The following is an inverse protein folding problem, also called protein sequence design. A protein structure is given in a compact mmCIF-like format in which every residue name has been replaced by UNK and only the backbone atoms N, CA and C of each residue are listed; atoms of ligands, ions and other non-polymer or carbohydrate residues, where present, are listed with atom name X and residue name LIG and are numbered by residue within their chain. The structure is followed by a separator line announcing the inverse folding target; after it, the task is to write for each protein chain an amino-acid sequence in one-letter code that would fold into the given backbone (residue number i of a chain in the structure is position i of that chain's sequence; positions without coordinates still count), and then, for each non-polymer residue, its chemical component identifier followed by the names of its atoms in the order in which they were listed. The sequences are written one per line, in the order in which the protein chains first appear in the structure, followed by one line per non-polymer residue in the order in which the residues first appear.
data_IF_907391011371
#
_entry.id   IF_907391011371
#
_cell.length_a   1.000
_cell.length_b   1.000
_cell.length_c   1.000
_cell.angle_alpha   90.00
_cell.angle_beta   90.00
_cell.angle_gamma   90.00
#
_symmetry.space_group_name_H-M   'P 1'
#
loop_
_entity.id
_entity.type
_entity.pdbx_description
1 polymer ?
#
# COMPACT_ATOMS: atom_id res chain seq x y z
N UNK A 1 6.90 -12.29 21.22
CA UNK A 1 6.84 -11.07 21.89
C UNK A 1 5.92 -10.41 21.33
N UNK A 2 4.24 -10.35 21.38
CA UNK A 2 3.61 -9.75 21.02
C UNK A 2 3.26 -8.53 21.32
N UNK A 3 3.61 -7.26 21.07
CA UNK A 3 3.29 -6.40 21.95
C UNK A 3 2.01 -5.50 21.28
N UNK A 4 1.19 -5.54 22.75
CA UNK A 4 0.12 -4.83 22.71
C UNK A 4 0.06 -3.47 21.03
N UNK A 5 -1.32 -3.70 20.85
CA UNK A 5 -1.81 -2.47 19.76
C UNK A 5 -2.52 -1.40 20.80
N UNK A 6 -1.55 0.01 21.40
CA UNK A 6 -2.20 0.46 21.43
C UNK A 6 -3.00 1.60 20.93
N UNK A 7 -4.24 1.61 21.73
CA UNK A 7 -5.52 1.97 21.19
C UNK A 7 -6.04 3.14 20.87
N UNK A 8 -4.33 4.24 21.27
CA UNK A 8 -4.40 5.87 20.92
C UNK A 8 -3.91 6.15 19.20
N UNK A 9 -4.97 6.82 18.67
CA UNK A 9 -5.09 6.96 17.34
C UNK A 9 -3.45 7.36 16.83
N UNK A 10 -2.41 7.23 16.01
CA UNK A 10 -1.11 7.41 15.51
C UNK A 10 -1.29 8.88 15.52
N UNK A 11 0.02 9.52 15.68
CA UNK A 11 0.11 10.93 15.69
C UNK A 11 0.64 10.76 14.57
N UNK A 12 0.93 12.48 14.29
CA UNK A 12 0.96 12.90 12.84
C UNK A 12 2.58 11.94 12.45
N UNK A 13 3.61 12.08 13.36
CA UNK A 13 4.74 11.61 12.59
C UNK A 13 4.39 10.59 12.47
N UNK A 14 3.92 9.78 13.49
CA UNK A 14 3.61 8.08 13.13
C UNK A 14 3.21 7.56 11.75
N UNK A 15 2.30 8.58 11.30
CA UNK A 15 1.92 8.47 10.43
C UNK A 15 2.50 8.62 8.96
N UNK A 16 3.35 9.83 8.87
CA UNK A 16 4.27 10.26 7.87
C UNK A 16 5.26 9.59 7.81
N UNK A 17 5.90 8.69 9.12
CA UNK A 17 6.93 7.46 9.09
C UNK A 17 5.96 6.16 8.68
N UNK A 18 4.93 5.97 8.88
CA UNK A 18 4.33 4.44 8.16
C UNK A 18 4.11 5.20 6.58
N UNK A 19 3.71 5.72 5.97
CA UNK A 19 4.01 6.48 4.57
C UNK A 19 5.19 6.33 4.18
N UNK A 20 6.17 6.73 4.53
CA UNK A 20 7.96 6.50 3.95
C UNK A 20 8.02 5.03 3.85
N UNK A 21 7.87 4.16 5.36
CA UNK A 21 8.00 2.78 5.11
C UNK A 21 7.16 2.34 3.59
N UNK A 22 5.64 2.30 3.60
CA UNK A 22 5.15 1.74 2.62
C UNK A 22 5.46 2.18 1.02
N UNK A 23 5.99 3.56 0.68
CA UNK A 23 6.35 3.58 -0.31
C UNK A 23 7.90 3.00 -0.40
N UNK A 24 8.89 3.31 0.37
CA UNK A 24 9.99 1.86 0.25
C UNK A 24 9.44 0.39 -0.27
N UNK A 25 8.48 0.16 0.74
CA UNK A 25 8.30 -1.40 0.48
C UNK A 25 7.58 -1.06 -0.93
N UNK A 26 6.94 -0.61 -1.14
CA UNK A 26 5.86 -0.73 -2.65
C UNK A 26 7.43 -0.70 -3.60
N UNK A 27 8.34 0.68 -4.00
CA UNK A 27 9.57 0.13 -4.38
C UNK A 27 10.31 -1.20 -4.71
N UNK A 28 10.22 -1.97 -3.29
CA UNK A 28 11.37 -2.87 -3.13
C UNK A 28 10.22 -4.11 -3.67
N UNK A 29 9.35 -4.17 -3.66
CA UNK A 29 7.94 -5.25 -3.84
C UNK A 29 8.13 -4.97 -5.08
N UNK A 30 8.23 -4.40 -5.58
CA UNK A 30 8.37 -4.13 -7.45
C UNK A 30 8.79 -4.90 -8.06
N UNK A 31 10.60 -4.07 -7.57
CA UNK A 31 11.86 -4.49 -7.65
C UNK A 31 12.02 -5.89 -7.77
N UNK A 32 11.28 -6.52 -6.39
CA UNK A 32 12.55 -7.64 -6.43
C UNK A 32 10.89 -9.08 -5.99
N UNK A 33 9.60 -8.90 -5.99
CA UNK A 33 8.64 -9.61 -5.72
C UNK A 33 8.90 -9.35 -4.20
N UNK A 34 7.77 -9.71 -3.60
CA UNK A 34 7.53 -10.81 -2.75
C UNK A 34 8.41 -11.03 -1.56
N UNK A 35 8.60 -12.29 -2.41
CA UNK A 35 9.56 -13.28 -1.97
C UNK A 35 11.18 -13.09 -2.15
N UNK A 36 11.49 -12.66 -3.02
CA UNK A 36 13.08 -11.93 -3.37
C UNK A 36 13.07 -10.57 -2.20
N UNK A 37 12.27 -9.78 -1.59
CA UNK A 37 12.33 -8.42 -0.50
C UNK A 37 12.77 -9.02 0.94
N UNK A 38 13.19 -8.31 1.40
CA UNK A 38 13.84 -8.46 2.90
C UNK A 38 13.17 -7.30 3.78
N UNK A 39 13.16 -7.33 4.88
CA UNK A 39 13.43 -6.17 5.55
C UNK A 39 14.26 -5.12 5.50
N UNK A 40 15.42 -5.41 5.58
CA UNK A 40 16.53 -4.89 5.32
C UNK A 40 16.68 -4.21 4.27
N UNK A 41 15.96 -4.66 3.37
CA UNK A 41 16.06 -3.99 1.82
C UNK A 41 15.33 -2.51 2.30
N UNK A 42 13.90 -2.79 2.77
CA UNK A 42 13.36 -2.03 2.65
C UNK A 42 13.66 -0.96 3.80
N UNK A 43 14.61 -0.93 4.89
CA UNK A 43 14.59 -0.13 6.02
C UNK A 43 16.14 0.23 4.91
N UNK A 44 16.72 -0.12 4.28
CA UNK A 44 17.55 0.73 3.65
C UNK A 44 16.93 1.84 2.77
N UNK A 45 16.11 1.38 1.81
CA UNK A 45 15.16 2.23 0.29
C UNK A 45 14.92 3.47 1.61
N UNK A 46 13.98 2.84 2.55
CA UNK A 46 13.43 4.47 3.70
C UNK A 46 14.85 5.01 4.32
N UNK A 47 15.45 4.55 4.44
CA UNK A 47 16.63 5.55 4.94
C UNK A 47 16.41 5.35 6.61
N UNK A 48 15.86 4.23 7.07
CA UNK A 48 15.81 3.76 8.84
C UNK A 48 16.78 2.49 8.82
N UNK A 49 16.33 1.94 10.28
CA UNK A 49 17.33 0.94 10.64
C UNK A 49 16.09 0.10 11.05
N UNK A 50 16.51 -1.50 10.57
CA UNK A 50 15.94 -2.39 10.91
C UNK A 50 14.80 -2.58 12.22
N UNK A 51 15.32 -2.40 13.17
CA UNK A 51 14.74 -1.88 14.38
C UNK A 51 13.92 -1.05 14.60
N UNK A 52 13.65 0.11 13.86
CA UNK A 52 12.94 0.98 13.45
C UNK A 52 12.04 0.60 12.28
N UNK A 53 12.09 0.08 11.44
CA UNK A 53 11.10 -0.79 10.62
C UNK A 53 10.00 -1.99 11.89
N UNK A 54 11.14 -2.48 12.50
CA UNK A 54 10.05 -3.12 13.20
C UNK A 54 9.49 -2.78 14.31
N UNK A 55 9.52 -1.58 14.58
CA UNK A 55 8.87 -0.90 15.70
C UNK A 55 7.29 -0.54 14.99
N UNK A 56 7.03 0.06 13.57
CA UNK A 56 6.13 0.18 13.17
C UNK A 56 5.19 -1.31 12.30
N UNK A 57 6.29 -2.06 12.19
CA UNK A 57 4.69 -3.35 11.52
C UNK A 57 6.23 -4.80 12.00
N UNK A 58 5.22 -5.44 12.51
CA UNK A 58 5.95 -6.71 13.28
C UNK A 58 6.59 -7.60 12.63
N UNK A 59 6.34 -7.93 10.90
CA UNK A 59 7.25 -8.35 9.58
C UNK A 59 7.04 -8.11 8.25
N UNK A 60 7.10 -8.66 7.35
CA UNK A 60 7.20 -8.08 6.10
C UNK A 60 5.91 -8.57 5.35
N UNK A 61 5.24 -9.68 5.99
CA UNK A 61 3.86 -9.41 5.15
C UNK A 61 2.74 -8.78 5.75
N UNK A 62 3.28 -8.01 7.74
CA UNK A 62 2.24 -6.76 7.63
C UNK A 62 2.44 -5.48 7.06
N UNK A 63 3.82 -5.37 6.54
CA UNK A 63 3.74 -4.25 5.60
C UNK A 63 2.94 -4.40 4.15
N UNK A 64 3.31 -5.74 4.20
CA UNK A 64 2.74 -6.10 2.97
C UNK A 64 1.07 -6.25 2.55
N UNK A 65 0.69 -6.55 3.98
CA UNK A 65 -1.03 -6.19 3.72
C UNK A 65 -0.81 -5.28 3.82
N UNK A 66 -0.48 -3.92 4.69
CA UNK A 66 -1.12 -2.47 4.93
C UNK A 66 -0.52 -1.59 3.72
N UNK A 67 0.11 -3.03 2.69
CA UNK A 67 0.59 -1.79 1.02
C UNK A 67 -0.57 -1.92 0.52
N UNK A 68 -1.13 -3.40 0.50
CA UNK A 68 -2.01 -3.71 -0.54
C UNK A 68 -3.49 -3.44 0.08
N UNK A 69 -3.66 -3.22 1.10
CA UNK A 69 -4.95 -2.51 1.50
C UNK A 69 -5.15 -1.06 1.63
N UNK A 70 -3.71 -0.34 1.47
CA UNK A 70 -4.07 1.22 0.91
C UNK A 70 -3.63 1.68 -0.66
N UNK A 71 -3.28 0.27 -1.22
CA UNK A 71 -3.29 0.34 -2.67
C UNK A 71 -5.14 -0.03 -3.21
N UNK A 72 -5.36 -0.91 -2.71
CA UNK A 72 -6.97 -1.50 -2.87
C UNK A 72 -7.76 -0.49 -2.62
N UNK A 73 -8.07 0.85 -1.56
CA UNK A 73 -8.20 1.83 -1.46
C UNK A 73 -8.85 2.57 -2.77
N UNK A 74 -7.50 3.17 -2.84
CA UNK A 74 -7.32 4.26 -4.19
C UNK A 74 -7.69 3.30 -5.52
N UNK A 75 -7.28 1.92 -5.67
CA UNK A 75 -7.81 0.85 -6.88
C UNK A 75 -9.55 1.10 -7.56
N UNK A 76 -10.40 0.93 -5.60
CA UNK A 76 -11.53 0.37 -5.47
C UNK A 76 -12.41 2.10 -5.43
N UNK A 77 -11.89 2.94 -5.30
CA UNK A 77 -12.43 4.32 -5.09
C UNK A 77 -13.21 4.54 -6.38
N UNK A 78 -12.84 4.17 -7.85
CA UNK A 78 -13.39 4.24 -8.87
C UNK A 78 -14.59 3.53 -8.85
N UNK A 79 -14.32 2.07 -8.60
CA UNK A 79 -16.31 1.87 -8.11
C UNK A 79 -17.04 2.13 -7.90
N UNK A 80 -16.86 3.22 -6.57
CA UNK A 80 -18.17 3.99 -5.40
C UNK A 80 -18.38 4.77 -6.55
N UNK A 81 -18.29 5.22 -7.63
CA UNK A 81 -18.35 6.32 -8.59
C UNK A 81 -19.64 5.83 -9.69
N UNK A 82 -19.60 4.43 -9.67
CA UNK A 82 -20.38 3.73 -10.88
C UNK A 82 -21.79 4.00 -10.24
N UNK A 83 -22.71 4.67 -11.43
CA UNK A 83 -24.27 4.94 -11.14
C UNK A 83 -25.01 3.75 -11.29
N UNK A 84 -25.81 3.79 -10.16
CA UNK A 84 -26.58 2.48 -10.43
C UNK A 84 -27.93 2.91 -11.23
N UNK A 85 -28.21 3.73 -11.57
CA UNK A 85 -29.38 3.70 -12.55
C UNK A 85 -28.84 4.20 -14.00
N UNK A 86 -27.37 4.29 -13.94
CA UNK A 86 -26.93 4.16 -15.17
C UNK A 86 -27.10 3.01 -16.28
N UNK A 87 -26.18 3.27 -17.52
CA UNK A 87 -26.01 1.69 -18.61
C UNK A 87 -25.06 0.99 -18.07
N UNK A 88 -25.89 -0.23 -17.56
CA UNK A 88 -24.56 -1.46 -17.19
C UNK A 88 -23.12 -1.54 -17.92
N UNK A 89 -23.36 -1.42 -19.14
CA UNK A 89 -22.11 -1.49 -20.15
C UNK A 89 -21.52 -0.60 -20.18
N UNK A 90 -22.08 0.72 -20.28
CA UNK A 90 -20.68 1.84 -20.54
C UNK A 90 -20.36 1.99 -18.96
N UNK A 91 -20.95 2.08 -17.14
CA UNK A 91 -20.45 2.24 -16.36
C UNK A 91 -19.18 0.90 -16.07
N UNK A 92 -19.27 -0.01 -16.31
CA UNK A 92 -18.37 -1.05 -16.20
C UNK A 92 -17.11 -0.73 -17.47
N UNK A 93 -17.72 -0.32 -18.75
CA UNK A 93 -16.43 -0.18 -19.59
C UNK A 93 -15.63 1.08 -18.91
N UNK A 94 -16.50 1.60 -18.85
CA UNK A 94 -15.82 3.14 -17.76
C UNK A 94 -14.62 3.07 -17.02
N UNK A 95 -15.02 2.09 -16.10
CA UNK A 95 -14.52 1.86 -14.62
C UNK A 95 -13.01 1.14 -15.58
N UNK A 96 -13.25 0.19 -16.14
CA UNK A 96 -12.41 -1.05 -17.02
C UNK A 96 -11.15 0.28 -17.54
N UNK A 97 -11.86 1.04 -18.21
CA UNK A 97 -10.71 2.37 -18.98
C UNK A 97 -9.80 2.70 -17.84
N UNK A 98 -10.25 3.10 -17.04
CA UNK A 98 -9.84 3.93 -15.59
C UNK A 98 -8.96 3.33 -14.55
N UNK A 99 -9.58 2.22 -14.87
CA UNK A 99 -8.18 0.97 -13.85
C UNK A 99 -7.41 0.48 -15.25
N UNK A 100 -7.40 0.46 -16.53
CA UNK A 100 -5.75 0.34 -17.33
C UNK A 100 -5.65 1.12 -17.12
N UNK A 101 -5.81 2.97 -17.24
CA UNK A 101 -5.10 3.89 -17.37
C UNK A 101 -4.40 4.36 -15.85
N UNK A 102 -4.93 3.83 -14.72
CA UNK A 102 -3.86 3.52 -13.69
C UNK A 102 -2.73 2.41 -13.15
N UNK A 103 -3.14 1.41 -14.07
CA UNK A 103 -1.60 0.53 -14.18
C UNK A 103 -0.91 1.07 -15.14
N UNK A 104 -1.04 1.91 -16.23
CA UNK A 104 -0.43 2.47 -16.98
C UNK A 104 0.50 3.80 -16.19
N UNK A 105 -0.27 4.38 -15.82
CA UNK A 105 0.69 5.55 -14.86
C UNK A 105 1.29 5.15 -13.52
N UNK A 106 0.90 4.39 -12.93
CA UNK A 106 1.46 3.76 -11.73
C UNK A 106 1.79 1.83 -11.98
N UNK A 107 3.14 2.10 -12.70
CA UNK A 107 3.20 0.33 -13.38
C UNK A 107 4.04 -0.20 -11.94
N UNK A 108 4.75 0.29 -11.00
CA UNK A 108 4.66 -0.27 -9.75
C UNK A 108 3.48 -0.59 -8.34
N UNK A 109 2.52 0.23 -8.76
CA UNK A 109 0.87 -0.97 -7.70
C UNK A 109 0.59 -1.70 -8.31
#
# INVERSE_FOLDING_TARGET
MARSQSTKKPTRIQREKTKAILEAALDVFSDFGFRGTTIDMIAQRAGLSKPNILYYFDNKEAIHKSLLAELLQTWLAPLREIDANGDPIEEICQYVAQKLKMAQEFPRE
#
